data_IF_855941858249
#
_entry.id   IF_855941858249
#
_cell.length_a   1.000
_cell.length_b   1.000
_cell.length_c   1.000
_cell.angle_alpha   90.00
_cell.angle_beta   90.00
_cell.angle_gamma   90.00
#
_symmetry.space_group_name_H-M   'P 1'
#
loop_
_entity.id
_entity.type
_entity.pdbx_description
1 polymer ?
#
# COMPACT_ATOMS: atom_id res chain seq x y z
N UNK A 1 8.15 7.12 -0.98
CA UNK A 1 7.63 5.99 -0.05
C UNK A 1 8.71 6.14 0.57
N UNK A 2 9.84 6.47 1.11
CA UNK A 2 11.02 6.42 2.02
C UNK A 2 10.30 6.74 3.56
N UNK A 3 9.57 7.71 3.43
CA UNK A 3 8.64 8.27 4.50
C UNK A 3 8.16 7.33 5.23
N UNK A 4 6.90 6.47 4.66
CA UNK A 4 6.23 5.71 4.89
C UNK A 4 7.14 3.86 5.00
N UNK A 5 8.68 4.02 4.67
CA UNK A 5 9.26 2.31 4.77
C UNK A 5 9.87 2.85 6.31
N UNK A 6 10.11 4.44 6.19
CA UNK A 6 11.30 4.41 7.78
C UNK A 6 9.91 4.45 8.71
N UNK A 7 9.18 5.13 8.54
CA UNK A 7 7.52 5.32 9.91
C UNK A 7 7.22 4.25 9.98
N UNK A 8 7.05 3.33 9.34
CA UNK A 8 5.60 2.39 9.72
C UNK A 8 6.00 1.10 10.78
N UNK A 9 6.53 1.44 11.76
CA UNK A 9 7.12 0.59 12.98
C UNK A 9 7.33 -0.79 12.76
N UNK A 10 7.05 -1.48 14.26
CA UNK A 10 7.40 -3.05 14.07
C UNK A 10 5.87 -4.00 13.71
N UNK A 11 5.11 -3.53 13.02
CA UNK A 11 3.72 -4.49 12.45
C UNK A 11 3.60 -4.15 11.15
N UNK A 12 3.26 -5.13 10.54
CA UNK A 12 2.92 -5.24 8.99
C UNK A 12 1.94 -4.42 8.93
N UNK A 13 1.85 -3.62 8.21
CA UNK A 13 0.20 -2.16 7.42
C UNK A 13 0.29 -2.56 6.17
N UNK A 14 -1.20 -2.93 5.90
CA UNK A 14 -1.86 -2.72 4.63
C UNK A 14 -1.60 -1.20 4.23
N UNK A 15 -1.41 -1.41 2.56
CA UNK A 15 -1.43 -0.03 2.15
C UNK A 15 -2.53 -0.20 1.25
N UNK A 16 -3.19 1.40 0.78
CA UNK A 16 -4.62 1.44 -0.09
C UNK A 16 -3.74 0.90 -1.26
N UNK A 17 -3.54 -0.08 -1.92
CA UNK A 17 -3.03 -0.71 -3.18
C UNK A 17 -3.13 -2.12 -3.12
N UNK A 18 -4.30 -2.31 -4.34
CA UNK A 18 -4.81 -3.68 -4.76
C UNK A 18 -4.53 -4.59 -6.05
N UNK A 19 -4.52 -5.41 -6.30
CA UNK A 19 -4.45 -6.21 -7.39
C UNK A 19 -5.94 -6.07 -7.82
N UNK A 20 -6.16 -5.81 -9.20
CA UNK A 20 -7.47 -6.04 -9.63
C UNK A 20 -7.89 -7.44 -10.19
N UNK A 21 -8.63 -7.70 -10.43
CA UNK A 21 -8.96 -8.73 -11.75
C UNK A 21 -8.38 -9.85 -13.04
N UNK A 22 -7.48 -8.05 -12.87
CA UNK A 22 -6.80 -8.63 -14.73
C UNK A 22 -5.27 -8.21 -14.20
N UNK A 23 -5.02 -8.40 -12.97
CA UNK A 23 -3.76 -8.71 -12.25
C UNK A 23 -3.05 -7.09 -12.25
N UNK A 24 -3.39 -6.12 -12.41
CA UNK A 24 -3.11 -4.99 -12.13
C UNK A 24 -3.16 -4.06 -10.81
N UNK A 25 -2.19 -3.56 -10.58
CA UNK A 25 -2.63 -3.25 -9.25
C UNK A 25 -3.16 -1.29 -9.53
N UNK A 26 -4.21 -1.09 -8.80
CA UNK A 26 -4.47 -0.16 -8.59
C UNK A 26 -4.51 0.46 -7.17
N UNK A 27 -4.72 1.80 -6.87
CA UNK A 27 -4.78 2.70 -5.66
C UNK A 27 -6.48 3.12 -5.50
N UNK A 28 -6.33 3.00 -3.87
CA UNK A 28 -7.95 3.20 -3.74
C UNK A 28 -8.57 4.40 -4.13
N UNK A 29 -7.89 5.43 -4.83
CA UNK A 29 -9.09 5.94 -5.76
C UNK A 29 -9.04 6.28 -7.17
N UNK A 30 -8.72 4.66 -6.96
CA UNK A 30 -8.94 4.17 -8.80
C UNK A 30 -7.85 4.66 -9.95
N UNK A 31 -6.67 5.12 -9.62
CA UNK A 31 -5.82 5.55 -10.40
C UNK A 31 -4.83 3.82 -10.51
N UNK A 32 -4.11 3.66 -11.54
CA UNK A 32 -3.41 2.78 -11.94
C UNK A 32 -2.03 2.71 -11.31
N UNK A 33 -1.57 2.28 -10.94
CA UNK A 33 -0.04 1.65 -10.22
C UNK A 33 0.95 1.96 -11.41
N UNK A 34 1.67 2.65 -11.13
CA UNK A 34 2.71 2.67 -12.09
C UNK A 34 4.23 1.86 -11.84
N UNK A 35 4.20 1.11 -11.03
CA UNK A 35 5.43 0.03 -10.97
C UNK A 35 6.58 0.75 -10.24
N UNK A 36 6.67 1.82 -10.04
CA UNK A 36 8.08 2.39 -9.26
C UNK A 36 8.35 1.91 -8.07
N UNK A 37 7.69 0.73 -7.40
CA UNK A 37 8.59 -0.46 -6.90
C UNK A 37 7.63 -1.49 -7.26
N UNK A 38 8.27 -2.61 -6.61
CA UNK A 38 8.38 -3.98 -6.53
C UNK A 38 7.18 -4.30 -5.28
N UNK A 39 6.47 -4.92 -6.05
CA UNK A 39 5.28 -5.77 -5.12
C UNK A 39 5.85 -7.77 -4.57
N UNK A 40 6.26 -8.00 -3.87
CA UNK A 40 6.28 -9.36 -3.67
C UNK A 40 5.38 -10.01 -3.40
N UNK A 41 5.49 -11.38 -3.34
CA UNK A 41 4.09 -12.49 -2.89
C UNK A 41 3.17 -12.65 -3.87
N UNK A 42 2.09 -13.18 -3.81
CA UNK A 42 1.02 -13.47 -4.50
C UNK A 42 -0.35 -13.57 -4.21
N UNK A 43 -0.81 -12.02 -3.31
CA UNK A 43 -1.80 -12.15 -2.91
C UNK A 43 -2.28 -10.67 -3.89
N UNK A 44 -3.58 -10.33 -3.45
CA UNK A 44 -4.56 -9.24 -3.83
C UNK A 44 -4.75 -7.73 -3.18
N UNK A 45 -3.71 -7.97 -2.14
CA UNK A 45 -3.67 -6.72 -1.05
C UNK A 45 -1.97 -6.43 -0.85
N UNK A 46 -1.58 -5.42 -0.99
CA UNK A 46 -0.46 -4.89 -1.08
C UNK A 46 -0.20 -4.44 0.86
N UNK A 47 0.92 -4.75 1.64
CA UNK A 47 1.42 -4.26 2.58
C UNK A 47 2.66 -4.23 3.23
N UNK A 48 3.26 -3.41 3.55
CA UNK A 48 4.52 -2.95 3.89
C UNK A 48 4.81 -4.02 5.35
N UNK A 49 6.19 -5.05 4.75
CA UNK A 49 6.45 -6.15 5.93
C UNK A 49 8.20 -5.16 6.57
N UNK A 50 8.20 -5.54 7.38
CA UNK A 50 9.15 -5.02 8.28
C UNK A 50 11.15 -5.16 7.83
N UNK A 51 11.44 -5.31 7.06
CA UNK A 51 12.63 -5.33 5.95
C UNK A 51 12.62 -4.43 5.22
N UNK A 52 11.58 -3.15 5.20
CA UNK A 52 11.53 -1.96 4.33
C UNK A 52 11.04 -2.43 3.12
N UNK A 53 10.02 -3.78 2.63
CA UNK A 53 9.85 -4.29 1.60
C UNK A 53 8.03 -4.07 1.66
N UNK A 54 7.68 -4.24 -0.01
CA UNK A 54 6.49 -4.45 -0.15
C UNK A 54 6.11 -5.51 -0.16
N UNK A 55 5.04 -6.11 0.33
CA UNK A 55 4.51 -7.51 -0.25
C UNK A 55 3.19 -7.75 -0.33
N UNK A 56 2.65 -8.89 -1.00
CA UNK A 56 0.61 -9.10 -0.93
C UNK A 56 0.60 -10.04 -0.32
N UNK A 57 -0.75 -9.83 0.32
CA UNK A 57 -1.48 -11.60 1.04
C UNK A 57 -2.95 -11.53 0.60
N UNK A 58 -3.51 -12.32 0.98
CA UNK A 58 -5.06 -12.17 1.26
C UNK A 58 -5.60 -11.04 1.77
N UNK A 59 -6.43 -10.32 1.38
CA UNK A 59 -7.13 -9.28 1.79
C UNK A 59 -7.77 -9.78 3.05
N UNK A 60 -7.98 -10.67 3.48
CA UNK A 60 -8.86 -11.04 4.59
C UNK A 60 -7.96 -11.34 5.77
N UNK A 61 -6.62 -11.12 5.66
CA UNK A 61 -6.10 -11.31 6.84
C UNK A 61 -5.64 -10.18 7.56
N UNK A 62 -5.51 -10.21 8.94
CA UNK A 62 -5.92 -9.74 10.23
C UNK A 62 -4.37 -8.35 9.63
N UNK A 63 -4.01 -7.37 9.65
CA UNK A 63 -3.09 -6.16 9.61
C UNK A 63 -3.88 -5.41 10.11
N UNK A 64 -2.65 -4.19 10.69
CA UNK A 64 -2.77 -2.70 10.83
C UNK A 64 -3.09 -1.99 9.18
N UNK A 65 -3.51 -0.92 9.34
CA UNK A 65 -3.50 0.04 8.26
C UNK A 65 -2.65 1.21 8.36
N UNK A 66 -2.51 1.92 7.10
CA UNK A 66 -1.69 3.33 7.00
C UNK A 66 -3.12 4.08 6.13
N UNK A 67 -3.67 5.16 6.34
CA UNK A 67 -4.39 6.07 5.65
C UNK A 67 -3.63 7.35 5.19
N UNK A 68 -3.68 7.68 4.08
CA UNK A 68 -3.73 8.82 3.52
C UNK A 68 -4.86 9.62 2.83
N UNK A 69 -4.37 11.28 2.99
CA UNK A 69 -5.69 11.76 2.53
C UNK A 69 -4.97 13.28 2.05
N UNK A 70 -5.51 14.35 0.68
CA UNK A 70 -4.82 14.93 0.72
C UNK A 70 -4.91 16.32 1.94
N UNK A 71 -4.08 17.15 2.15
CA UNK A 71 -3.67 18.46 3.02
C UNK A 71 -5.17 19.20 2.41
N UNK A 72 -5.89 19.97 2.75
CA UNK A 72 -6.52 20.92 2.34
C UNK A 72 -6.06 21.99 2.83
N UNK A 73 -5.40 22.83 2.64
CA UNK A 73 -5.00 23.95 2.77
C UNK A 73 -5.95 24.70 1.81
N UNK A 74 -6.94 25.32 2.11
CA UNK A 74 -7.38 26.31 1.40
C UNK A 74 -6.57 27.59 0.75
N UNK A 75 -6.34 28.00 -0.65
CA UNK A 75 -5.46 28.92 -0.81
C UNK A 75 -6.87 29.87 -0.56
N UNK A 76 -6.57 31.02 0.62
CA UNK A 76 -7.40 32.11 0.32
C UNK A 76 -6.57 33.20 -0.81
#
# INVERSE_FOLDING_TARGET
MDFMLHYRGLRDHWLGLRKETDQLWTWMNGTKFNNWFKIGGGGECAYLKEAKAISSSRCSMERHWICSKPHMCAKV
#
